data_IF_440485347588
#
_entry.id   IF_440485347588
#
_cell.length_a   1.000
_cell.length_b   1.000
_cell.length_c   1.000
_cell.angle_alpha   90.00
_cell.angle_beta   90.00
_cell.angle_gamma   90.00
#
_symmetry.space_group_name_H-M   'P 1'
#
loop_
_entity.id
_entity.type
_entity.pdbx_description
1 polymer ?
#
# COMPACT_ATOMS: atom_id res chain seq x y z
N UNK A 1 2.04 0.86 32.02
CA UNK A 1 2.24 -0.13 31.69
C UNK A 1 1.16 -0.85 31.22
N UNK A 2 -0.37 -1.04 31.29
CA UNK A 2 -1.06 -1.97 31.42
C UNK A 2 -1.45 -1.07 30.30
N UNK A 3 -1.57 -0.13 29.39
CA UNK A 3 -1.82 0.23 27.73
C UNK A 3 -0.99 -0.32 27.25
N UNK A 4 0.55 -0.25 27.14
CA UNK A 4 1.39 -0.54 26.63
C UNK A 4 1.50 -2.59 26.26
N UNK A 5 0.90 -3.41 26.75
CA UNK A 5 0.77 -4.47 26.97
C UNK A 5 -0.34 -5.02 25.81
N UNK A 6 -1.69 -3.93 26.07
CA UNK A 6 -2.52 -4.07 25.05
C UNK A 6 -2.70 -3.74 23.37
N UNK A 7 -1.59 -3.14 23.71
CA UNK A 7 -1.16 -2.43 21.74
C UNK A 7 -0.55 -3.88 21.48
N UNK A 8 0.25 -4.26 22.45
CA UNK A 8 1.40 -5.69 21.58
C UNK A 8 0.76 -6.62 21.22
N UNK A 9 -0.85 -6.74 22.01
CA UNK A 9 -1.68 -7.75 21.95
C UNK A 9 -2.29 -7.84 20.62
N UNK A 10 -2.81 -6.68 20.43
CA UNK A 10 -3.78 -6.45 19.20
C UNK A 10 -2.62 -6.44 17.96
N UNK A 11 -1.51 -5.99 17.88
CA UNK A 11 -0.39 -6.29 16.85
C UNK A 11 0.17 -7.52 16.13
N UNK A 12 -0.10 -8.17 17.73
CA UNK A 12 0.25 -9.86 17.44
C UNK A 12 -1.37 -10.63 16.84
N UNK A 13 -2.01 -9.94 17.31
CA UNK A 13 -3.44 -10.96 16.01
C UNK A 13 -3.38 -10.28 15.10
N UNK A 14 -3.50 -9.02 14.48
CA UNK A 14 -3.06 -8.46 13.46
C UNK A 14 -1.89 -9.30 12.44
N UNK A 15 -1.35 -9.23 12.98
CA UNK A 15 -0.06 -10.49 12.47
C UNK A 15 -0.48 -11.60 12.56
N UNK A 16 -0.86 -12.75 13.54
CA UNK A 16 -1.60 -14.19 13.25
C UNK A 16 -2.60 -13.99 12.29
N UNK A 17 -3.13 -13.03 11.89
CA UNK A 17 -4.33 -13.53 11.18
C UNK A 17 -3.77 -13.05 9.55
N UNK A 18 -2.86 -12.19 9.49
CA UNK A 18 -2.09 -12.09 8.08
C UNK A 18 -1.09 -13.69 7.90
N UNK A 19 -0.75 -14.32 8.70
CA UNK A 19 0.14 -15.21 9.14
C UNK A 19 -0.79 -16.59 8.41
N UNK A 20 -1.68 -16.84 8.99
CA UNK A 20 -3.06 -17.35 8.32
C UNK A 20 -3.28 -17.38 6.80
N UNK A 21 -3.58 -16.30 6.35
CA UNK A 21 -3.62 -16.16 4.81
C UNK A 21 -2.52 -16.44 4.09
N UNK A 22 -1.02 -16.29 4.47
CA UNK A 22 0.11 -16.99 3.70
C UNK A 22 0.01 -18.34 3.92
N UNK A 23 -0.29 -19.20 5.11
CA UNK A 23 -0.29 -20.02 5.75
C UNK A 23 -1.12 -21.20 4.57
N UNK A 24 -2.47 -20.68 4.53
CA UNK A 24 -3.60 -20.97 3.57
C UNK A 24 -3.39 -21.29 1.59
N UNK A 25 -2.25 -20.45 1.57
CA UNK A 25 -1.62 -20.70 -0.15
C UNK A 25 -0.83 -21.81 0.07
N UNK A 26 0.22 -22.23 1.02
CA UNK A 26 0.88 -22.81 1.28
C UNK A 26 1.32 -24.08 1.42
N UNK A 27 0.17 -25.25 1.97
CA UNK A 27 -0.04 -26.30 2.47
C UNK A 27 0.20 -27.50 1.48
N UNK A 28 1.23 -27.69 1.53
CA UNK A 28 1.25 -29.05 1.38
C UNK A 28 1.62 -30.00 0.23
N UNK A 29 0.99 -29.29 -0.81
CA UNK A 29 0.82 -30.73 -2.55
C UNK A 29 1.78 -29.89 -3.18
N UNK A 30 2.34 -28.48 -3.16
CA UNK A 30 2.38 -27.59 -4.45
C UNK A 30 3.79 -28.37 -4.96
N UNK A 31 4.91 -28.73 -4.44
CA UNK A 31 5.72 -29.12 -4.75
C UNK A 31 5.78 -30.27 -5.74
N UNK A 32 4.79 -30.75 -5.48
CA UNK A 32 4.81 -32.43 -6.23
C UNK A 32 3.90 -32.19 -7.50
N UNK A 33 2.67 -30.76 -7.56
CA UNK A 33 2.16 -30.57 -8.61
C UNK A 33 2.96 -30.16 -9.72
N UNK A 34 3.45 -28.83 -9.34
CA UNK A 34 4.39 -27.97 -10.98
C UNK A 34 5.68 -29.15 -11.12
N UNK A 35 6.23 -29.94 -10.31
CA UNK A 35 7.22 -30.93 -11.09
C UNK A 35 6.57 -31.46 -12.09
N UNK A 36 5.43 -31.87 -11.61
CA UNK A 36 4.67 -32.43 -12.97
C UNK A 36 4.15 -31.65 -14.20
N UNK A 37 4.39 -30.72 -14.14
CA UNK A 37 4.12 -29.53 -15.21
C UNK A 37 4.76 -29.34 -16.43
N UNK A 38 6.23 -29.48 -16.01
CA UNK A 38 7.05 -28.41 -16.82
C UNK A 38 8.46 -29.64 -16.74
N UNK A 39 8.47 -30.80 -15.91
CA UNK A 39 9.51 -31.29 -16.06
C UNK A 39 10.92 -30.48 -15.28
N UNK A 40 10.91 -29.30 -14.64
CA UNK A 40 12.01 -28.42 -13.89
C UNK A 40 11.46 -28.63 -12.39
N UNK A 41 12.54 -29.09 -11.81
CA UNK A 41 12.87 -28.79 -10.39
C UNK A 41 12.57 -27.42 -9.71
N UNK A 42 11.44 -26.77 -8.91
CA UNK A 42 11.33 -25.34 -8.28
C UNK A 42 13.18 -24.80 -7.84
N UNK A 43 13.18 -23.03 -8.14
CA UNK A 43 14.17 -22.93 -7.46
C UNK A 43 14.46 -22.93 -6.16
N UNK A 44 15.67 -23.24 -5.80
CA UNK A 44 15.95 -23.42 -4.70
C UNK A 44 17.20 -23.48 -4.53
N UNK A 45 17.71 -23.58 -2.99
CA UNK A 45 19.13 -23.35 -2.54
C UNK A 45 19.31 -24.17 -1.42
N UNK A 46 18.83 -25.11 -1.09
CA UNK A 46 19.45 -26.30 -0.20
C UNK A 46 20.59 -26.05 0.44
N UNK A 47 21.63 -25.75 0.06
CA UNK A 47 23.23 -25.41 0.75
C UNK A 47 23.07 -24.46 1.60
N UNK A 48 22.63 -23.19 0.90
CA UNK A 48 22.53 -21.74 1.80
C UNK A 48 21.34 -22.07 2.82
N UNK A 49 20.36 -22.78 2.67
CA UNK A 49 19.40 -23.12 3.94
C UNK A 49 20.65 -23.99 5.00
N UNK A 50 20.86 -24.84 4.68
CA UNK A 50 21.59 -25.00 5.71
C UNK A 50 22.69 -24.04 6.74
N UNK A 51 23.12 -23.59 5.89
CA UNK A 51 24.40 -22.49 6.20
C UNK A 51 23.64 -21.52 7.32
N UNK A 52 22.32 -20.94 7.04
CA UNK A 52 21.39 -19.96 7.80
C UNK A 52 21.11 -20.44 9.17
N UNK A 53 20.57 -21.46 8.61
CA UNK A 53 19.90 -22.59 10.21
C UNK A 53 21.45 -23.19 11.00
N UNK A 54 22.12 -23.90 10.32
CA UNK A 54 23.54 -23.73 11.34
C UNK A 54 24.04 -22.98 11.96
N UNK A 55 24.00 -21.45 11.47
CA UNK A 55 24.20 -19.90 11.94
C UNK A 55 23.53 -19.30 12.79
N UNK A 56 22.10 -19.48 12.79
CA UNK A 56 21.21 -19.77 14.00
C UNK A 56 21.40 -20.48 14.87
N UNK A 57 22.01 -21.60 15.16
CA UNK A 57 21.93 -22.27 16.14
C UNK A 57 23.12 -22.16 16.81
N UNK A 58 24.50 -21.55 15.85
CA UNK A 58 25.61 -21.41 16.43
C UNK A 58 25.52 -19.67 17.29
N UNK A 59 25.49 -18.54 16.10
CA UNK A 59 25.71 -17.25 16.72
C UNK A 59 24.10 -16.38 16.53
N UNK A 60 23.74 -16.37 17.97
CA UNK A 60 22.81 -15.38 18.28
C UNK A 60 22.58 -13.84 17.27
N UNK A 61 23.57 -13.06 17.10
CA UNK A 61 23.60 -12.25 16.28
C UNK A 61 22.83 -12.42 15.11
N UNK A 62 23.64 -13.46 14.09
CA UNK A 62 22.99 -13.51 12.97
C UNK A 62 21.90 -13.98 12.78
N UNK A 63 21.33 -14.49 13.92
CA UNK A 63 19.76 -14.76 14.53
C UNK A 63 18.64 -13.32 14.22
N UNK A 64 19.35 -12.57 15.61
CA UNK A 64 18.40 -11.51 15.10
C UNK A 64 18.21 -10.64 14.57
N UNK A 65 19.64 -10.63 13.64
CA UNK A 65 19.58 -9.85 12.76
C UNK A 65 18.82 -10.49 11.18
N UNK A 66 18.04 -11.53 11.23
CA UNK A 66 17.26 -11.59 10.26
C UNK A 66 16.20 -12.61 10.68
N UNK A 67 15.84 -12.75 11.53
CA UNK A 67 14.75 -13.97 11.99
C UNK A 67 13.49 -13.05 11.63
N UNK A 68 13.36 -11.56 11.54
CA UNK A 68 12.25 -10.80 11.26
C UNK A 68 11.91 -11.24 9.68
N UNK A 69 13.24 -11.28 9.07
CA UNK A 69 13.24 -11.44 7.56
C UNK A 69 12.72 -12.14 6.84
N UNK A 70 12.47 -13.68 7.46
CA UNK A 70 12.15 -14.88 7.33
C UNK A 70 10.77 -15.80 7.88
N UNK A 71 10.29 -16.39 7.33
CA UNK A 71 9.25 -17.01 7.49
C UNK A 71 9.53 -18.92 7.19
N UNK A 72 8.68 -19.59 7.97
CA UNK A 72 9.35 -21.30 7.91
C UNK A 72 9.24 -21.90 6.20
N UNK A 73 7.93 -21.16 5.59
CA UNK A 73 8.17 -21.02 3.83
C UNK A 73 8.97 -20.71 2.97
N UNK A 74 9.81 -20.01 3.77
CA UNK A 74 10.79 -19.53 2.60
C UNK A 74 11.77 -20.53 2.20
N UNK A 75 11.86 -21.54 2.99
CA UNK A 75 12.95 -22.86 3.07
C UNK A 75 12.48 -23.40 2.47
N UNK A 76 13.04 -24.38 1.58
CA UNK A 76 12.68 -25.23 0.36
C UNK A 76 12.33 -26.78 1.01
N UNK A 77 13.38 -27.29 1.65
CA UNK A 77 13.12 -28.14 2.43
C UNK A 77 12.94 -28.09 3.84
N UNK A 78 11.58 -29.26 3.83
CA UNK A 78 10.70 -29.57 4.72
C UNK A 78 11.44 -29.63 6.30
N UNK A 79 12.33 -30.11 6.17
CA UNK A 79 13.27 -30.41 7.55
C UNK A 79 13.74 -29.02 8.23
N UNK A 80 13.95 -28.39 7.50
CA UNK A 80 14.33 -27.09 7.38
C UNK A 80 13.36 -25.81 7.69
N UNK A 81 12.04 -26.29 7.26
CA UNK A 81 11.18 -25.65 7.43
C UNK A 81 10.43 -25.85 9.32
N UNK A 82 10.73 -27.51 10.00
CA UNK A 82 10.18 -27.52 10.89
C UNK A 82 11.84 -27.16 12.17
N UNK A 83 12.72 -26.98 12.07
CA UNK A 83 13.80 -26.77 12.64
C UNK A 83 13.66 -25.10 12.43
N UNK A 84 13.44 -24.27 12.19
CA UNK A 84 12.37 -22.68 11.83
C UNK A 84 11.52 -22.81 12.97
N UNK A 85 10.50 -23.36 12.53
CA UNK A 85 9.12 -23.53 13.44
C UNK A 85 9.95 -23.67 15.11
N UNK A 86 10.83 -24.25 15.08
CA UNK A 86 11.44 -24.56 16.54
C UNK A 86 11.89 -23.33 17.32
N UNK A 87 13.28 -22.76 15.87
CA UNK A 87 13.75 -21.52 16.35
C UNK A 87 13.00 -20.40 16.60
N UNK A 88 11.72 -20.43 15.49
CA UNK A 88 10.66 -19.21 16.40
C UNK A 88 9.80 -18.77 17.27
N UNK A 89 9.65 -20.43 17.77
CA UNK A 89 9.33 -21.10 19.13
C UNK A 89 9.76 -20.42 20.39
N UNK A 90 10.95 -20.86 20.53
CA UNK A 90 12.47 -20.73 21.17
C UNK A 90 12.51 -18.62 21.64
N UNK A 91 12.56 -18.43 20.25
CA UNK A 91 12.74 -17.06 19.53
C UNK A 91 11.52 -16.11 20.68
N UNK A 92 10.42 -16.79 20.18
CA UNK A 92 9.05 -15.69 20.59
C UNK A 92 8.95 -16.12 22.61
N UNK A 93 9.40 -16.91 22.81
CA UNK A 93 9.63 -16.89 24.48
C UNK A 93 10.50 -16.73 24.86
N UNK A 94 11.21 -15.87 24.36
CA UNK A 94 12.91 -15.51 24.82
C UNK A 94 13.54 -16.72 25.51
N UNK A 95 13.51 -17.68 25.10
CA UNK A 95 14.19 -19.14 25.34
C UNK A 95 15.69 -18.65 24.31
N UNK A 96 17.05 -19.12 25.08
CA UNK A 96 17.97 -19.51 24.09
C UNK A 96 17.92 -20.40 22.99
N UNK A 97 18.15 -20.10 22.22
CA UNK A 97 18.32 -20.88 20.66
C UNK A 97 19.49 -20.98 20.15
N UNK A 98 19.59 -22.65 20.62
CA UNK A 98 21.16 -23.13 20.06
C UNK A 98 20.74 -24.70 20.28
N UNK A 99 21.80 -25.25 19.55
CA UNK A 99 21.71 -26.97 19.24
C UNK A 99 20.38 -27.51 20.04
N UNK A 100 20.95 -27.31 21.49
CA UNK A 100 20.49 -28.46 22.25
C UNK A 100 19.07 -27.85 22.70
N UNK A 101 18.32 -26.53 23.01
CA UNK A 101 17.53 -26.05 22.87
C UNK A 101 16.65 -26.24 21.92
N UNK A 102 16.86 -26.34 20.61
CA UNK A 102 16.44 -26.67 19.27
C UNK A 102 15.70 -28.07 19.74
N UNK A 103 16.93 -29.10 19.94
CA UNK A 103 16.69 -30.50 19.54
C UNK A 103 15.27 -30.93 21.04
N UNK A 104 15.89 -29.92 21.82
CA UNK A 104 14.93 -30.32 22.87
C UNK A 104 13.26 -30.06 22.70
N UNK A 105 13.15 -28.71 21.99
CA UNK A 105 11.58 -28.33 21.39
C UNK A 105 11.11 -29.36 20.46
N UNK A 106 11.96 -29.65 19.43
CA UNK A 106 11.92 -30.76 18.29
C UNK A 106 11.07 -31.75 19.30
N UNK A 107 11.92 -32.48 20.02
CA UNK A 107 11.28 -33.40 20.53
C UNK A 107 9.94 -33.49 21.48
N UNK A 108 9.93 -32.32 22.07
CA UNK A 108 8.85 -31.82 22.65
C UNK A 108 7.25 -31.79 22.07
N UNK A 109 7.78 -31.49 21.01
CA UNK A 109 6.60 -31.39 20.10
C UNK A 109 6.32 -32.40 19.49
N UNK A 110 7.15 -33.37 19.36
CA UNK A 110 7.11 -34.88 18.70
C UNK A 110 7.66 -34.64 17.04
N UNK A 111 8.30 -33.39 16.62
CA UNK A 111 8.86 -33.66 15.16
C UNK A 111 10.29 -33.50 14.80
N UNK A 112 10.98 -34.25 16.01
CA UNK A 112 12.08 -34.42 15.88
C UNK A 112 12.34 -35.41 14.57
N UNK A 113 11.71 -36.58 14.24
CA UNK A 113 11.72 -37.19 12.73
C UNK A 113 11.38 -36.53 11.52
N UNK A 114 10.70 -35.29 11.77
CA UNK A 114 10.14 -34.74 10.75
C UNK A 114 11.63 -33.18 10.12
N UNK A 115 12.16 -33.32 11.26
CA UNK A 115 13.67 -32.53 11.03
C UNK A 115 14.99 -32.92 10.63
N UNK A 116 14.70 -34.38 10.40
CA UNK A 116 15.60 -35.49 9.92
C UNK A 116 16.77 -36.16 11.05
N UNK A 117 15.86 -35.80 12.35
CA UNK A 117 16.94 -36.31 13.54
C UNK A 117 17.71 -35.68 14.19
N UNK A 118 18.32 -36.30 15.30
CA UNK A 118 19.64 -35.25 16.43
C UNK A 118 20.34 -35.21 14.92
N UNK A 119 21.29 -35.88 14.68
CA UNK A 119 22.47 -36.10 13.20
C UNK A 119 22.48 -35.47 12.72
N UNK A 120 21.24 -34.71 11.72
CA UNK A 120 20.60 -33.82 10.46
C UNK A 120 21.10 -32.65 11.26
N UNK A 121 20.34 -32.38 12.53
CA UNK A 121 20.54 -31.32 12.97
C UNK A 121 21.88 -30.93 13.64
N UNK A 122 22.96 -31.65 14.42
CA UNK A 122 24.09 -31.64 14.67
C UNK A 122 24.87 -31.60 13.30
N UNK A 123 24.83 -32.12 12.00
CA UNK A 123 25.79 -31.73 10.76
C UNK A 123 25.50 -30.26 10.26
N UNK A 124 24.50 -29.59 10.45
CA UNK A 124 24.20 -28.10 9.92
C UNK A 124 24.86 -27.39 10.71
N UNK A 125 25.16 -27.36 11.89
CA UNK A 125 26.26 -27.52 13.01
C UNK A 125 27.97 -26.72 12.35
N UNK A 126 28.41 -28.14 11.50
CA UNK A 126 29.70 -28.46 11.51
C UNK A 126 29.66 -27.54 9.75
N UNK A 127 28.67 -27.32 9.22
CA UNK A 127 29.23 -26.71 7.78
C UNK A 127 29.73 -25.22 7.92
N UNK A 128 29.23 -24.48 9.38
CA UNK A 128 29.44 -23.72 9.66
C UNK A 128 30.75 -22.69 9.85
N UNK A 129 31.23 -22.19 9.29
CA UNK A 129 32.92 -21.27 9.46
C UNK A 129 32.82 -20.06 9.88
N UNK A 130 31.63 -19.02 9.08
CA UNK A 130 31.78 -17.76 9.80
C UNK A 130 30.10 -17.18 9.78
N UNK A 131 29.67 -16.65 10.51
CA UNK A 131 28.69 -16.02 9.98
C UNK A 131 28.54 -14.78 9.75
N UNK A 132 29.62 -14.33 9.27
CA UNK A 132 30.03 -12.50 8.93
C UNK A 132 29.31 -12.38 7.17
N UNK A 133 28.93 -13.70 6.59
CA UNK A 133 27.73 -13.28 5.31
C UNK A 133 26.60 -13.92 5.21
N UNK A 134 26.32 -14.16 6.62
CA UNK A 134 25.01 -14.54 6.53
C UNK A 134 23.61 -13.42 5.94
N UNK A 135 23.87 -12.24 5.98
CA UNK A 135 23.04 -11.51 5.29
C UNK A 135 22.59 -12.03 3.71
N UNK A 136 24.05 -12.52 3.15
CA UNK A 136 23.95 -12.76 1.52
C UNK A 136 23.12 -13.88 1.76
N UNK A 137 23.46 -14.90 2.77
CA UNK A 137 22.94 -16.18 2.70
C UNK A 137 21.24 -16.68 2.48
N UNK A 138 20.55 -15.36 3.20
CA UNK A 138 19.66 -15.28 3.91
C UNK A 138 18.65 -13.97 2.52
N UNK A 139 19.75 -13.58 1.44
CA UNK A 139 19.21 -12.94 0.30
C UNK A 139 18.99 -13.89 -0.70
N UNK A 140 19.91 -14.56 -0.77
CA UNK A 140 19.95 -16.23 -1.70
C UNK A 140 18.64 -16.97 -1.58
N UNK A 141 18.06 -17.45 -0.61
CA UNK A 141 17.18 -17.88 -0.32
C UNK A 141 15.86 -17.63 -0.34
N UNK A 142 15.86 -16.03 0.15
CA UNK A 142 14.66 -14.87 -0.01
C UNK A 142 13.97 -15.01 -1.41
N UNK A 143 15.59 -14.67 -2.61
CA UNK A 143 15.25 -14.83 -4.01
C UNK A 143 14.45 -16.17 -4.71
N UNK A 144 15.04 -17.36 -4.31
CA UNK A 144 14.58 -18.60 -4.73
C UNK A 144 13.16 -18.38 -3.95
N UNK A 145 12.60 -18.42 -2.78
CA UNK A 145 11.40 -18.24 -2.27
C UNK A 145 10.35 -17.08 -3.49
N UNK A 146 10.95 -16.42 -3.41
CA UNK A 146 10.22 -15.09 -4.41
C UNK A 146 9.93 -15.38 -5.97
N UNK A 147 11.04 -16.36 -6.43
CA UNK A 147 10.78 -17.08 -7.53
C UNK A 147 9.70 -18.41 -7.75
N UNK A 148 9.60 -19.45 -6.44
CA UNK A 148 8.82 -20.35 -5.93
C UNK A 148 7.39 -19.49 -5.90
N UNK A 149 7.50 -18.34 -5.58
CA UNK A 149 5.87 -17.53 -4.91
C UNK A 149 4.90 -17.23 -6.38
N UNK A 150 6.08 -16.68 -7.76
CA UNK A 150 5.73 -16.27 -8.77
C UNK A 150 5.44 -17.56 -9.58
N UNK A 151 6.06 -18.55 -9.77
CA UNK A 151 6.04 -19.71 -10.32
C UNK A 151 4.36 -20.47 -9.72
N UNK A 152 4.29 -20.07 -8.84
CA UNK A 152 2.72 -20.77 -7.88
C UNK A 152 1.57 -20.29 -8.55
N UNK A 153 1.65 -18.49 -8.23
CA UNK A 153 0.55 -17.77 -8.75
C UNK A 153 0.36 -17.49 -10.27
N UNK A 154 2.02 -17.64 -11.12
CA UNK A 154 1.18 -17.91 -12.57
C UNK A 154 0.83 -19.16 -12.74
N UNK A 155 0.90 -20.40 -12.59
CA UNK A 155 0.73 -21.60 -12.50
C UNK A 155 -0.98 -21.87 -12.01
N UNK A 156 -1.38 -21.07 -10.68
CA UNK A 156 -2.80 -21.11 -10.46
C UNK A 156 -3.83 -20.07 -11.17
N UNK A 157 -3.14 -18.75 -12.15
CA UNK A 157 -3.55 -18.06 -13.18
C UNK A 157 -4.03 -19.13 -14.23
N UNK A 158 -3.17 -19.49 -14.53
CA UNK A 158 -2.82 -20.93 -15.95
C UNK A 158 -4.13 -21.60 -15.58
N UNK A 159 -3.95 -22.58 -14.59
CA UNK A 159 -4.97 -23.62 -14.39
C UNK A 159 -6.19 -22.52 -14.35
N UNK A 160 -6.52 -21.46 -13.72
CA UNK A 160 -7.93 -20.61 -13.72
C UNK A 160 -8.67 -20.62 -15.02
N UNK A 161 -7.70 -20.06 -16.04
CA UNK A 161 -8.10 -19.53 -17.38
C UNK A 161 -8.65 -20.63 -18.18
N UNK A 162 -8.31 -22.25 -17.53
CA UNK A 162 -8.78 -23.24 -18.76
C UNK A 162 -10.09 -23.18 -17.80
N UNK A 163 -10.56 -23.10 -16.99
CA UNK A 163 -11.81 -23.54 -16.24
C UNK A 163 -12.73 -22.66 -17.34
N UNK A 164 -13.99 -23.19 -18.14
CA UNK A 164 -15.04 -22.49 -18.46
C UNK A 164 -16.00 -21.43 -17.58
N UNK A 165 -16.09 -21.33 -16.46
CA UNK A 165 -16.72 -21.27 -15.79
C UNK A 165 -15.95 -19.70 -14.77
N UNK A 166 -14.81 -19.57 -15.03
CA UNK A 166 -13.84 -18.55 -14.10
C UNK A 166 -14.45 -16.88 -14.98
N UNK A 167 -15.11 -16.24 -14.25
CA UNK A 167 -14.96 -14.82 -14.42
C UNK A 167 -13.00 -14.33 -14.52
N UNK A 168 -13.54 -13.39 -15.62
CA UNK A 168 -12.33 -13.04 -16.27
C UNK A 168 -11.73 -11.63 -15.05
N UNK A 169 -12.20 -11.11 -14.34
CA UNK A 169 -12.44 -10.10 -13.88
C UNK A 169 -11.97 -10.38 -12.48
N UNK A 170 -12.32 -11.23 -11.86
CA UNK A 170 -12.04 -11.62 -10.64
C UNK A 170 -10.96 -12.71 -11.14
N UNK A 171 -10.61 -13.26 -11.83
CA UNK A 171 -9.00 -13.83 -11.83
C UNK A 171 -8.07 -13.02 -12.06
N UNK A 172 -8.33 -11.93 -12.76
CA UNK A 172 -7.35 -10.52 -13.02
C UNK A 172 -6.96 -10.39 -11.61
N UNK A 173 -8.33 -9.93 -10.79
CA UNK A 173 -7.89 -9.04 -9.58
C UNK A 173 -7.28 -10.43 -8.43
N UNK A 174 -7.26 -11.78 -8.30
CA UNK A 174 -7.06 -12.72 -7.84
C UNK A 174 -4.86 -12.73 -7.77
N UNK A 175 -4.53 -12.33 -9.07
CA UNK A 175 -3.50 -12.60 -9.74
C UNK A 175 -2.79 -11.21 -9.33
N UNK A 176 -3.56 -10.15 -9.19
CA UNK A 176 -2.98 -8.76 -9.23
C UNK A 176 -2.80 -8.67 -7.50
N UNK A 177 -3.29 -9.27 -6.54
CA UNK A 177 -3.84 -9.31 -5.27
C UNK A 177 -2.58 -10.41 -4.56
N UNK A 178 -2.10 -11.48 -5.30
CA UNK A 178 -1.77 -12.24 -5.12
C UNK A 178 -0.19 -11.97 -5.45
N UNK A 179 0.22 -11.28 -6.65
CA UNK A 179 1.39 -10.66 -6.44
C UNK A 179 2.00 -9.33 -5.87
N UNK A 180 0.62 -8.62 -5.29
CA UNK A 180 0.90 -7.59 -4.64
C UNK A 180 1.20 -7.96 -3.03
N UNK A 181 0.86 -9.34 -2.68
CA UNK A 181 1.57 -10.14 -1.63
C UNK A 181 3.00 -10.29 -1.58
N UNK A 182 3.28 -10.99 -2.78
CA UNK A 182 4.25 -11.50 -2.72
C UNK A 182 5.11 -9.90 -2.66
N UNK A 183 5.11 -8.66 -3.43
CA UNK A 183 5.90 -7.99 -3.02
C UNK A 183 6.47 -7.26 -2.05
N UNK A 184 5.13 -6.90 -1.08
CA UNK A 184 4.84 -6.31 -0.03
C UNK A 184 5.17 -7.29 1.18
N UNK A 185 5.12 -8.66 1.48
CA UNK A 185 5.00 -9.69 2.60
C UNK A 185 6.94 -9.81 2.23
N UNK A 186 7.48 -9.64 1.27
CA UNK A 186 8.83 -10.75 1.06
C UNK A 186 9.97 -8.84 1.17
N UNK A 187 9.27 -8.11 0.68
CA UNK A 187 10.20 -6.89 1.21
C UNK A 187 9.71 -5.86 2.30
N UNK A 188 9.85 -6.78 3.44
CA UNK A 188 9.76 -5.89 4.56
C UNK A 188 11.12 -5.01 4.74
N UNK A 189 10.92 -3.43 4.83
CA UNK A 189 11.98 -2.59 4.48
C UNK A 189 12.77 -3.02 5.91
N UNK A 190 13.80 -2.92 6.15
CA UNK A 190 14.08 -3.20 7.84
C UNK A 190 14.68 -1.99 8.29
N UNK A 191 14.45 -1.91 9.78
CA UNK A 191 14.71 -0.71 10.22
C UNK A 191 15.70 -0.05 9.68
N UNK A 192 15.25 1.21 9.44
CA UNK A 192 16.10 2.31 9.04
C UNK A 192 16.71 2.78 10.73
N UNK A 193 18.26 2.90 10.54
CA UNK A 193 18.95 3.58 12.08
C UNK A 193 18.32 5.08 11.57
N UNK A 194 18.22 5.27 13.52
CA UNK A 194 17.75 6.68 13.31
C UNK A 194 19.31 7.81 12.91
N UNK A 195 20.26 7.36 12.71
CA UNK A 195 21.12 7.75 12.12
C UNK A 195 21.18 8.19 10.50
N UNK A 196 20.74 7.28 9.93
CA UNK A 196 20.28 7.41 8.59
C UNK A 196 19.17 8.07 8.01
N UNK A 197 17.83 7.89 9.20
CA UNK A 197 17.19 9.15 8.82
C UNK A 197 17.31 10.33 9.20
N UNK A 198 18.55 10.53 10.06
CA UNK A 198 19.21 12.09 10.59
C UNK A 198 19.95 13.02 9.48
N UNK A 199 20.30 11.97 8.50
CA UNK A 199 21.27 12.77 7.53
C UNK A 199 19.80 12.74 6.66
N UNK A 200 18.97 11.99 6.01
CA UNK A 200 18.29 11.89 5.12
C UNK A 200 17.25 12.96 5.52
N UNK A 201 16.79 13.68 6.74
CA UNK A 201 16.14 14.55 6.82
C UNK A 201 16.87 16.38 7.31
N UNK A 202 18.10 15.89 7.63
CA UNK A 202 19.17 17.45 7.50
C UNK A 202 19.17 17.50 5.73
N UNK A 203 19.52 16.54 5.28
CA UNK A 203 19.51 17.02 3.63
C UNK A 203 18.32 17.82 3.18
N UNK A 204 17.11 16.72 3.56
CA UNK A 204 16.16 17.41 3.03
C UNK A 204 15.31 18.63 3.19
N UNK A 205 15.82 18.92 4.86
CA UNK A 205 15.92 20.70 5.35
C UNK A 205 17.05 21.84 4.52
N UNK A 206 18.17 20.82 4.28
CA UNK A 206 18.64 22.14 3.11
C UNK A 206 18.05 22.47 2.36
N UNK A 207 17.71 21.26 1.64
CA UNK A 207 17.10 21.07 0.50
C UNK A 207 15.84 22.26 -0.08
N UNK A 208 15.13 22.41 1.36
CA UNK A 208 13.98 23.42 1.04
C UNK A 208 14.92 25.30 1.28
N UNK A 209 16.11 25.37 1.98
CA UNK A 209 16.52 26.30 2.10
C UNK A 209 16.05 27.18 0.84
N UNK A 210 16.58 26.39 -0.27
CA UNK A 210 16.23 27.10 -1.81
C UNK A 210 15.48 27.21 -2.12
N UNK A 211 13.87 26.78 -1.60
CA UNK A 211 12.75 26.37 -1.84
C UNK A 211 11.96 27.49 -1.39
N UNK A 212 11.91 28.98 -1.76
CA UNK A 212 11.12 29.87 -1.30
C UNK A 212 9.92 29.59 -0.37
N UNK A 213 10.19 28.57 1.00
CA UNK A 213 9.38 28.22 1.91
C UNK A 213 8.40 27.19 1.87
N UNK A 214 8.06 26.39 0.40
CA UNK A 214 7.03 25.50 0.53
C UNK A 214 7.80 24.51 0.56
N UNK A 215 7.71 23.15 1.55
CA UNK A 215 8.26 22.37 0.88
C UNK A 215 7.39 20.97 0.26
N UNK A 216 5.92 21.44 0.30
CA UNK A 216 5.01 20.50 -0.34
C UNK A 216 4.86 20.58 -1.55
N UNK A 217 3.31 20.19 -2.26
CA UNK A 217 3.11 20.73 -3.86
C UNK A 217 2.07 21.90 -3.12
N UNK A 218 2.17 22.92 -3.96
CA UNK A 218 1.48 24.40 -3.50
C UNK A 218 0.38 24.18 -3.80
N UNK A 219 -0.70 24.82 -2.80
CA UNK A 219 -1.92 24.66 -3.11
C UNK A 219 -2.61 25.60 -4.10
N UNK A 220 -2.00 26.81 -4.19
CA UNK A 220 -2.31 27.77 -5.09
C UNK A 220 -3.14 29.26 -4.00
N UNK A 221 -3.25 28.67 -2.99
CA UNK A 221 -4.25 29.54 -2.18
C UNK A 221 -2.93 30.04 -0.57
N UNK A 222 -2.81 31.14 -1.03
CA UNK A 222 -1.63 31.70 -0.64
C UNK A 222 -1.91 31.39 1.10
N UNK A 223 -2.68 31.93 1.67
CA UNK A 223 -3.10 31.40 2.89
C UNK A 223 -2.98 30.01 3.70
N UNK A 224 -3.31 29.02 2.93
CA UNK A 224 -3.52 27.35 2.92
C UNK A 224 -2.17 27.56 3.06
N UNK A 225 -1.18 27.94 1.84
CA UNK A 225 0.37 28.17 2.07
C UNK A 225 0.89 27.92 2.78
N UNK A 226 0.63 28.90 3.45
CA UNK A 226 1.97 29.40 4.07
C UNK A 226 1.30 28.69 5.56
N UNK A 227 0.23 28.49 5.95
CA UNK A 227 -0.09 27.81 7.37
C UNK A 227 0.43 26.23 7.17
N UNK A 228 0.35 25.61 5.82
CA UNK A 228 0.65 24.25 5.61
C UNK A 228 1.80 24.08 5.02
N UNK A 229 2.06 25.16 4.33
CA UNK A 229 4.13 24.64 3.62
C UNK A 229 3.44 24.05 2.42
N UNK A 230 2.44 24.04 1.85
CA UNK A 230 1.97 22.85 0.26
C UNK A 230 1.68 21.34 1.34
N UNK A 231 1.06 21.13 0.63
CA UNK A 231 0.50 19.53 0.66
C UNK A 231 1.67 18.29 0.94
N UNK A 232 1.96 18.39 1.61
CA UNK A 232 3.32 17.03 2.22
C UNK A 232 3.00 15.61 1.31
N UNK A 233 4.26 15.30 1.03
CA UNK A 233 4.34 13.75 0.22
C UNK A 233 3.78 12.71 1.23
N UNK A 234 3.05 11.38 0.80
CA UNK A 234 2.56 10.84 1.81
C UNK A 234 1.51 11.07 2.86
N UNK A 235 0.83 12.19 2.78
CA UNK A 235 -0.14 12.95 3.54
C UNK A 235 -1.65 12.16 2.90
N UNK A 236 -2.52 12.11 4.11
CA UNK A 236 -4.03 11.96 3.47
C UNK A 236 -4.46 13.69 3.92
N UNK A 237 -4.63 13.95 2.91
CA UNK A 237 -5.80 15.73 2.89
C UNK A 237 -7.41 14.79 3.47
N UNK A 238 -8.29 15.35 4.26
CA UNK A 238 -9.64 15.49 4.18
C UNK A 238 -10.10 16.99 3.79
N UNK A 239 -10.99 17.05 3.13
CA UNK A 239 -11.61 18.37 2.60
C UNK A 239 -13.13 17.78 2.85
N UNK A 240 -13.78 18.34 4.10
CA UNK A 240 -15.33 17.84 3.92
C UNK A 240 -15.91 19.39 4.33
N UNK A 241 -17.10 19.14 3.91
CA UNK A 241 -18.06 20.15 3.27
C UNK A 241 -19.48 19.87 3.19
N UNK A 242 -20.73 20.19 3.67
CA UNK A 242 -21.88 19.97 3.81
C UNK A 242 -22.58 20.10 2.11
N UNK A 243 -22.83 19.53 1.51
CA UNK A 243 -23.67 19.99 -0.02
C UNK A 243 -23.81 20.97 -0.14
N UNK A 244 -23.93 21.66 -1.99
CA UNK A 244 -24.02 22.64 -1.93
C UNK A 244 -23.05 24.10 -1.85
N UNK A 245 -21.75 23.94 -0.62
CA UNK A 245 -20.84 24.61 0.49
C UNK A 245 -19.99 24.78 -0.89
N UNK A 246 -19.80 24.17 -1.94
CA UNK A 246 -18.60 24.61 -2.86
C UNK A 246 -17.62 23.61 -2.80
N UNK A 247 -17.51 22.50 -2.30
CA UNK A 247 -16.57 21.29 -2.57
C UNK A 247 -15.95 21.18 -3.75
N UNK A 248 -16.35 20.64 -4.07
CA UNK A 248 -16.29 20.53 -5.53
C UNK A 248 -15.53 21.60 -6.67
N UNK A 249 -15.97 22.88 -6.07
CA UNK A 249 -15.19 24.14 -6.90
C UNK A 249 -14.17 24.44 -6.04
N UNK A 250 -13.77 24.69 -5.19
CA UNK A 250 -12.22 24.41 -3.84
C UNK A 250 -11.44 23.56 -4.98
N UNK A 251 -12.15 22.32 -5.09
CA UNK A 251 -10.88 21.67 -5.43
C UNK A 251 -10.52 21.76 -6.88
N UNK A 252 -11.42 22.19 -7.64
CA UNK A 252 -11.80 22.14 -8.94
C UNK A 252 -10.47 23.78 -9.55
N UNK A 253 -10.35 24.73 -8.21
CA UNK A 253 -10.12 25.65 -8.40
C UNK A 253 -8.17 25.47 -7.75
N UNK A 254 -7.88 24.82 -6.80
CA UNK A 254 -6.82 24.02 -6.58
C UNK A 254 -5.71 23.63 -7.66
N UNK A 255 -6.66 22.71 -8.52
CA UNK A 255 -6.78 21.61 -9.23
C UNK A 255 -6.18 22.54 -10.66
N UNK A 256 -6.81 23.61 -10.88
CA UNK A 256 -6.31 24.68 -11.75
C UNK A 256 -5.39 25.54 -11.15
N UNK A 257 -4.96 25.80 -10.04
CA UNK A 257 -3.55 26.53 -9.35
C UNK A 257 -2.70 25.80 -10.02
N UNK A 258 -2.71 24.06 -9.37
CA UNK A 258 -1.66 23.46 -9.34
C UNK A 258 -1.04 22.98 -10.58
N UNK A 259 -1.74 22.76 -11.16
CA UNK A 259 -1.85 22.24 -13.20
C UNK A 259 -1.37 23.69 -13.65
N UNK A 260 -2.10 24.70 -13.69
CA UNK A 260 -2.09 25.76 -14.98
C UNK A 260 -0.34 26.27 -14.52
N UNK A 261 -0.54 27.11 -12.86
CA UNK A 261 0.08 28.22 -12.29
C UNK A 261 1.88 27.42 -12.16
N UNK A 262 1.68 26.10 -11.44
CA UNK A 262 2.40 25.52 -10.88
C UNK A 262 3.29 24.20 -12.13
N UNK A 263 2.46 24.02 -12.86
CA UNK A 263 2.41 23.13 -14.24
C UNK A 263 3.02 21.95 -13.47
N UNK A 264 2.30 21.45 -12.31
CA UNK A 264 2.57 20.04 -11.46
C UNK A 264 1.57 19.30 -11.96
N UNK A 265 1.96 17.56 -12.49
CA UNK A 265 1.34 16.73 -12.99
C UNK A 265 0.07 16.50 -11.45
N UNK A 266 -0.98 16.56 -11.82
CA UNK A 266 -2.06 15.55 -10.85
C UNK A 266 -3.13 15.16 -11.83
N UNK A 267 -3.95 14.01 -10.51
CA UNK A 267 -4.73 13.00 -10.93
C UNK A 267 -5.86 13.62 -10.00
N UNK A 268 -7.35 13.79 -10.72
CA UNK A 268 -8.54 14.11 -10.21
C UNK A 268 -9.37 12.94 -10.52
N UNK A 269 -9.90 11.98 -9.71
CA UNK A 269 -10.98 11.17 -9.45
C UNK A 269 -11.93 11.68 -9.29
N UNK A 270 -13.26 11.83 -10.11
CA UNK A 270 -14.68 12.68 -10.08
C UNK A 270 -15.30 10.96 -10.18
N UNK A 271 -15.88 10.64 -9.13
CA UNK A 271 -16.90 9.63 -8.94
C UNK A 271 -18.70 9.90 -8.59
N UNK A 272 -18.69 11.36 -9.00
CA UNK A 272 -19.97 12.12 -8.67
C UNK A 272 -20.49 12.44 -10.31
N UNK A 273 -19.42 13.17 -10.59
CA UNK A 273 -19.75 14.29 -12.24
C UNK A 273 -18.82 14.01 -13.09
N UNK A 274 -19.15 14.04 -14.47
CA UNK A 274 -18.16 13.57 -15.81
C UNK A 274 -17.72 14.90 -16.01
N UNK A 275 -15.80 14.31 -16.10
CA UNK A 275 -15.43 15.12 -16.84
C UNK A 275 -14.83 16.11 -17.67
N UNK A 276 -16.88 16.34 -18.41
CA UNK A 276 -16.29 16.81 -19.13
C UNK A 276 -17.34 18.78 -18.31
N UNK A 277 -17.98 17.60 -17.44
CA UNK A 277 -18.52 18.82 -16.69
C UNK A 277 -17.65 19.75 -15.40
N UNK A 278 -16.78 18.87 -15.15
CA UNK A 278 -15.74 19.59 -14.35
C UNK A 278 -14.82 20.51 -15.19
N UNK A 279 -14.51 19.85 -16.52
CA UNK A 279 -13.75 21.20 -17.69
C UNK A 279 -14.52 22.10 -17.83
N UNK A 280 -15.15 21.96 -18.03
CA UNK A 280 -16.17 23.41 -18.03
C UNK A 280 -16.68 24.18 -17.22
N UNK A 281 -16.91 23.65 -15.87
CA UNK A 281 -16.82 24.83 -14.59
C UNK A 281 -15.24 25.24 -14.59
N UNK A 282 -13.90 24.56 -15.14
CA UNK A 282 -12.41 25.16 -14.89
C UNK A 282 -12.42 26.30 -15.93
N UNK A 283 -13.52 26.28 -17.17
CA UNK A 283 -13.78 26.67 -17.91
C UNK A 283 -14.37 27.98 -17.82
N UNK A 284 -14.96 27.93 -17.03
CA UNK A 284 -15.55 28.94 -17.02
C UNK A 284 -15.28 30.08 -15.78
N UNK A 285 -14.16 29.24 -14.48
CA UNK A 285 -13.72 29.74 -13.80
C UNK A 285 -12.35 30.90 -14.38
N UNK A 286 -11.85 30.05 -15.61
CA UNK A 286 -10.86 30.63 -16.19
C UNK A 286 -11.45 31.92 -16.88
N UNK A 287 -12.10 31.97 -17.87
CA UNK A 287 -12.39 33.20 -18.75
C UNK A 287 -13.64 33.80 -17.85
N UNK A 288 -14.35 33.49 -16.88
CA UNK A 288 -15.19 34.58 -16.75
C UNK A 288 -16.47 34.71 -17.36
N UNK A 289 -16.97 33.56 -17.99
CA UNK A 289 -18.12 33.03 -18.49
C UNK A 289 -18.62 32.31 -17.78
N UNK A 290 -20.65 32.66 -17.57
CA UNK A 290 -21.25 31.89 -16.64
C UNK A 290 -21.15 30.38 -17.38
N UNK A 291 -21.27 29.27 -16.86
CA UNK A 291 -21.48 28.51 -16.03
C UNK A 291 -22.73 28.08 -17.43
N UNK A 292 -23.81 28.46 -17.35
CA UNK A 292 -24.71 28.61 -17.78
C UNK A 292 -24.69 29.47 -19.48
N UNK A 293 -24.26 29.92 -19.65
CA UNK A 293 -24.01 30.20 -21.17
C UNK A 293 -23.25 29.42 -21.74
N UNK A 294 -22.51 28.98 -21.31
CA UNK A 294 -21.55 27.73 -21.49
C UNK A 294 -22.27 26.59 -22.09
N UNK A 295 -23.22 25.91 -21.03
CA UNK A 295 -23.95 24.65 -21.46
C UNK A 295 -25.09 25.02 -22.30
N UNK A 296 -25.23 26.14 -22.61
CA UNK A 296 -26.45 26.86 -23.45
C UNK A 296 -26.11 26.89 -24.87
N UNK A 297 -24.70 27.29 -25.00
CA UNK A 297 -24.03 28.23 -26.21
C UNK A 297 -23.99 29.36 -26.72
N UNK A 298 -24.60 30.48 -25.49
CA UNK A 298 -25.48 31.63 -25.61
C UNK A 298 -24.64 32.34 -25.56
N UNK A 299 -23.31 32.57 -26.11
CA UNK A 299 -22.23 33.21 -25.79
C UNK A 299 -22.16 34.81 -27.49
N UNK A 300 -21.23 35.88 -26.84
CA UNK A 300 -21.17 36.69 -27.91
C UNK A 300 -19.98 36.41 -27.97
N UNK A 301 -19.74 37.00 -29.58
CA UNK A 301 -18.66 36.83 -30.38
C UNK A 301 -17.13 37.55 -29.54
N UNK A 302 -17.07 38.41 -28.33
CA UNK A 302 -16.38 38.76 -27.68
C UNK A 302 -16.03 37.89 -26.50
N UNK A 303 -17.04 37.16 -26.05
CA UNK A 303 -16.97 35.99 -25.57
C UNK A 303 -16.38 34.77 -25.69
N UNK A 304 -16.32 33.90 -26.97
CA UNK A 304 -15.93 33.33 -27.92
C UNK A 304 -14.14 33.84 -28.03
N UNK A 305 -13.96 34.82 -28.46
CA UNK A 305 -12.59 34.95 -28.40
C UNK A 305 -11.99 34.93 -26.94
N UNK A 306 -12.53 35.28 -25.87
CA UNK A 306 -11.98 35.13 -24.46
C UNK A 306 -11.87 33.87 -24.27
N UNK A 307 -12.73 33.31 -24.63
CA UNK A 307 -13.14 31.42 -24.25
C UNK A 307 -12.28 30.90 -25.03
N UNK A 308 -11.50 30.84 -26.40
CA UNK A 308 -10.47 30.56 -27.22
C UNK A 308 -9.01 31.22 -26.69
N UNK A 309 -8.78 32.30 -26.27
CA UNK A 309 -7.74 32.89 -25.91
C UNK A 309 -7.17 32.03 -24.58
N UNK A 310 -8.26 32.11 -23.83
CA UNK A 310 -7.80 31.30 -22.23
C UNK A 310 -7.81 30.05 -21.97
N UNK A 311 -8.18 29.44 -23.23
CA UNK A 311 -8.31 27.54 -22.48
C UNK A 311 -7.04 27.21 -23.10
N UNK A 312 -6.08 27.88 -24.09
CA UNK A 312 -4.87 27.07 -24.29
C UNK A 312 -4.23 26.81 -22.92
N UNK A 313 -4.30 27.72 -22.05
CA UNK A 313 -3.41 27.19 -20.49
C UNK A 313 -3.75 25.75 -19.97
N UNK A 314 -4.64 25.44 -20.22
CA UNK A 314 -5.91 24.30 -19.62
C UNK A 314 -5.81 22.78 -20.52
N UNK A 315 -5.41 23.10 -21.68
CA UNK A 315 -5.60 22.35 -22.60
C UNK A 315 -3.78 21.75 -22.72
N UNK A 316 -2.69 22.38 -22.10
CA UNK A 316 -1.83 22.44 -21.99
C UNK A 316 -0.96 22.06 -20.13
N UNK A 317 -1.99 21.98 -19.83
CA UNK A 317 -1.75 21.81 -18.31
C UNK A 317 -2.59 19.79 -18.24
N UNK A 318 -1.04 19.64 -16.81
CA UNK A 318 -0.61 18.19 -16.70
C UNK A 318 -1.71 17.44 -15.78
N UNK A 319 -3.41 17.41 -16.42
CA UNK A 319 -4.62 17.57 -15.26
C UNK A 319 -4.60 15.80 -15.66
N UNK A 320 -4.74 14.77 -15.18
CA UNK A 320 -5.33 13.51 -15.24
C UNK A 320 -6.81 13.45 -14.60
N UNK A 321 -7.75 13.47 -15.44
CA UNK A 321 -9.55 12.83 -14.72
C UNK A 321 -9.36 11.54 -15.03
N UNK A 322 -9.91 11.23 -13.92
CA UNK A 322 -10.61 9.97 -14.11
C UNK A 322 -12.48 9.99 -13.66
N UNK A 323 -13.61 9.26 -14.56
CA UNK A 323 -14.84 9.31 -14.33
C UNK A 323 -15.00 8.35 -13.53
N UNK A 324 -14.62 6.96 -13.09
CA UNK A 324 -15.37 5.32 -13.30
C UNK A 324 -16.05 5.77 -12.07
N UNK A 325 -17.40 5.17 -11.98
CA UNK A 325 -18.44 5.37 -10.95
C UNK A 325 -17.96 3.76 -10.21
N UNK A 326 -18.95 4.33 -8.96
CA UNK A 326 -18.13 3.02 -7.74
C UNK A 326 -16.78 2.59 -7.68
N UNK A 327 -15.91 3.53 -7.81
CA UNK A 327 -14.26 2.82 -7.80
C UNK A 327 -14.29 2.09 -6.81
N UNK A 328 -13.33 0.46 -6.97
CA UNK A 328 -12.92 0.04 -5.62
C UNK A 328 -11.59 0.84 -5.06
N UNK A 329 -11.24 0.45 -4.03
CA UNK A 329 -9.72 1.15 -3.36
C UNK A 329 -8.97 0.60 -4.12
N UNK A 330 -9.13 -1.06 -4.78
CA UNK A 330 -7.74 -1.61 -5.63
C UNK A 330 -7.88 -0.81 -6.94
N UNK A 331 -8.88 -0.88 -7.78
CA UNK A 331 -8.65 -0.11 -8.99
C UNK A 331 -8.01 1.09 -8.95
N UNK A 332 -8.39 1.82 -8.27
CA UNK A 332 -8.03 3.29 -7.42
C UNK A 332 -6.46 3.50 -7.19
N UNK A 333 -6.30 2.31 -6.82
CA UNK A 333 -4.59 1.89 -6.30
C UNK A 333 -3.63 1.85 -7.64
N UNK A 334 -4.07 0.61 -8.02
CA UNK A 334 -3.50 0.36 -9.90
C UNK A 334 -3.64 1.74 -10.36
N UNK A 335 -4.68 2.45 -10.70
CA UNK A 335 -4.63 3.54 -11.88
C UNK A 335 -3.91 4.80 -10.99
N UNK A 336 -3.59 4.96 -9.55
CA UNK A 336 -2.82 5.84 -8.87
C UNK A 336 -1.12 5.25 -9.33
N UNK A 337 -0.90 4.44 -9.39
CA UNK A 337 0.32 3.38 -9.60
C UNK A 337 0.82 3.57 -10.95
N UNK A 338 0.08 4.22 -11.82
CA UNK A 338 0.58 3.72 -13.26
C UNK A 338 0.24 5.29 -13.55
N UNK A 339 -0.66 6.44 -13.27
CA UNK A 339 -0.35 7.00 -13.29
C UNK A 339 1.16 8.18 -12.33
N UNK A 340 1.22 7.75 -11.27
CA UNK A 340 2.45 8.20 -10.91
C UNK A 340 3.92 7.50 -11.75
N UNK A 341 3.60 6.48 -12.32
CA UNK A 341 4.70 6.08 -12.88
C UNK A 341 5.18 6.79 -14.26
N UNK A 342 4.16 6.80 -15.05
CA UNK A 342 4.08 7.00 -16.46
C UNK A 342 4.03 8.59 -16.85
N UNK A 343 3.11 8.84 -15.55
CA UNK A 343 2.98 10.84 -16.17
C UNK A 343 3.56 11.37 -14.52
N UNK A 344 4.44 10.72 -14.32
CA UNK A 344 5.02 11.82 -12.71
C UNK A 344 3.70 12.43 -12.21
N UNK A 345 2.74 11.93 -12.16
CA UNK A 345 1.74 12.61 -11.16
C UNK A 345 2.33 13.01 -9.65
N UNK A 346 2.25 14.21 -9.29
CA UNK A 346 2.95 14.45 -7.78
C UNK A 346 1.12 14.92 -6.52
N UNK A 347 0.36 14.41 -7.14
CA UNK A 347 -0.54 14.87 -6.25
C UNK A 347 -1.90 14.45 -6.90
N UNK A 348 -2.77 14.00 -5.70
CA UNK A 348 -4.18 13.20 -6.63
C UNK A 348 -5.21 13.23 -5.53
N UNK A 349 -6.62 14.18 -6.40
CA UNK A 349 -7.54 14.49 -5.45
C UNK A 349 -8.41 13.41 -5.87
N UNK A 350 -9.73 13.25 -5.00
CA UNK A 350 -10.76 12.02 -5.01
C UNK A 350 -12.26 12.79 -4.34
N UNK A 351 -13.07 13.18 -5.65
CA UNK A 351 -14.38 13.87 -5.09
C UNK A 351 -15.61 12.52 -5.39
N UNK A 352 -16.24 11.98 -4.59
CA UNK A 352 -16.15 12.07 -3.04
C UNK A 352 -15.62 10.54 -1.99
N UNK A 353 -14.88 10.70 -1.59
CA UNK A 353 -14.61 9.36 -0.38
C UNK A 353 -15.92 8.01 -0.37
N UNK A 354 -17.18 9.11 0.19
CA UNK A 354 -18.19 7.51 0.29
C UNK A 354 -18.96 7.24 -0.78
N UNK A 355 -18.40 7.65 -2.17
CA UNK A 355 -18.91 7.03 -3.40
C UNK A 355 -17.69 5.74 -3.85
N UNK A 356 -16.96 5.68 -3.23
CA UNK A 356 -15.43 4.24 -3.19
C UNK A 356 -16.51 3.12 -2.53
N UNK A 357 -15.73 1.58 -2.93
CA UNK A 357 -16.26 0.69 -2.56
C UNK A 357 -14.57 0.28 -1.64
N UNK A 358 -15.10 -0.66 -0.83
CA UNK A 358 -13.56 -1.49 -0.06
C UNK A 358 -13.39 -2.74 -1.06
N UNK A 359 -14.46 -3.39 -1.89
CA UNK A 359 -13.92 -4.82 -2.35
C UNK A 359 -14.49 -5.00 -3.71
N UNK A 360 -14.15 -4.64 -4.70
CA UNK A 360 -14.62 -5.08 -5.78
C UNK A 360 -15.75 -6.05 -6.11
N UNK A 361 -16.37 -7.25 -5.43
CA UNK A 361 -17.30 -8.02 -5.59
C UNK A 361 -18.27 -8.62 -4.49
N UNK A 362 -18.85 -7.62 -3.56
CA UNK A 362 -18.90 -8.32 -2.20
C UNK A 362 -20.64 -7.64 -1.95
N UNK A 363 -21.31 -8.10 -1.81
CA UNK A 363 -22.69 -8.00 -1.56
C UNK A 363 -22.65 -8.08 0.16
N UNK A 364 -21.51 -7.01 1.07
CA UNK A 364 -21.39 -7.35 2.16
C UNK A 364 -22.22 -5.90 3.18
N UNK A 365 -23.05 -6.53 3.97
CA UNK A 365 -23.95 -6.12 4.57
C UNK A 365 -23.29 -5.41 5.94
N UNK A 366 -21.87 -5.19 5.51
CA UNK A 366 -21.09 -4.49 6.57
C UNK A 366 -21.00 -3.06 7.00
N UNK A 367 -20.70 -2.34 8.25
CA UNK A 367 -21.29 -1.27 8.83
C UNK A 367 -20.98 -0.57 7.86
N UNK A 368 -21.46 0.82 7.27
CA UNK A 368 -21.26 1.65 6.08
C UNK A 368 -19.74 2.47 7.20
N UNK A 369 -20.13 2.87 8.32
CA UNK A 369 -19.04 3.59 8.77
C UNK A 369 -17.22 2.71 8.87
N UNK A 370 -17.71 1.15 8.63
CA UNK A 370 -16.31 0.51 8.44
C UNK A 370 -15.85 0.66 7.33
N UNK A 371 -16.69 0.74 6.97
CA UNK A 371 -16.11 0.78 5.53
C UNK A 371 -15.28 1.96 4.55
N UNK A 372 -16.18 2.85 4.75
CA UNK A 372 -15.56 4.07 4.77
C UNK A 372 -14.00 4.27 6.00
N UNK A 373 -14.08 4.07 6.94
CA UNK A 373 -12.73 3.60 7.83
C UNK A 373 -11.40 2.73 7.12
N UNK A 374 -12.34 1.47 6.15
CA UNK A 374 -11.51 1.22 5.40
C UNK A 374 -10.81 1.45 4.48
N UNK A 375 -11.83 2.18 3.53
CA UNK A 375 -11.31 3.18 2.54
C UNK A 375 -10.10 3.86 3.14
N UNK A 376 -10.87 4.73 3.84
CA UNK A 376 -9.44 6.07 4.56
C UNK A 376 -8.04 5.27 4.99
N UNK A 377 -8.30 4.34 5.54
CA UNK A 377 -6.54 3.59 5.73
C UNK A 377 -6.37 3.09 4.60
N UNK A 378 -6.47 2.96 3.89
CA UNK A 378 -5.98 2.13 2.39
C UNK A 378 -5.53 3.59 1.94
N UNK A 379 -6.70 4.45 1.12
CA UNK A 379 -6.13 5.58 0.96
C UNK A 379 -4.75 6.38 1.82
N UNK A 380 -4.48 6.45 2.94
CA UNK A 380 -3.31 6.90 3.59
C UNK A 380 -2.33 5.78 2.87
N UNK A 381 -2.54 4.51 3.33
CA UNK A 381 -1.34 3.71 2.87
C UNK A 381 -1.04 3.59 1.27
N UNK A 382 -1.93 3.79 0.53
CA UNK A 382 -2.04 4.60 -1.03
C UNK A 382 -0.96 5.60 -1.13
N UNK A 383 -1.05 6.73 0.03
CA UNK A 383 -0.29 8.12 -0.13
C UNK A 383 0.94 7.83 0.16
N UNK A 384 1.24 7.07 1.19
CA UNK A 384 2.92 6.92 1.79
C UNK A 384 3.51 5.76 1.10
N UNK A 385 2.83 4.59 -0.09
CA UNK A 385 3.41 3.85 -1.25
C UNK A 385 3.85 4.93 -2.22
N UNK A 386 2.95 5.25 -2.80
CA UNK A 386 3.42 6.48 -3.74
C UNK A 386 4.05 7.65 -3.54
N UNK A 387 4.53 8.01 -1.98
CA UNK A 387 5.23 9.06 -1.68
C UNK A 387 4.19 10.54 -2.22
N UNK A 388 2.94 10.74 -2.34
CA UNK A 388 2.49 11.52 -2.95
C UNK A 388 1.01 12.19 -2.11
N UNK A 389 0.81 13.03 -2.28
CA UNK A 389 -0.20 13.70 -1.10
C UNK A 389 -1.46 12.94 -1.53
N UNK A 390 -2.62 13.07 -0.89
CA UNK A 390 -3.63 12.45 -1.67
C UNK A 390 -4.96 13.07 -0.76
N UNK A 391 -5.73 13.86 -1.69
CA UNK A 391 -7.08 14.51 -0.90
C UNK A 391 -7.81 13.86 -1.48
N UNK A 392 -8.61 14.24 0.07
CA UNK A 392 -10.24 13.17 -0.49
C UNK A 392 -11.07 13.73 -0.05
N UNK A 393 -12.23 14.15 -0.76
CA UNK A 393 -13.49 14.92 -0.21
C UNK A 393 -14.23 14.05 0.35
N UNK A 394 -15.28 14.70 1.19
CA UNK A 394 -15.92 14.27 2.56
C UNK A 394 -17.34 14.67 2.66
N UNK A 395 -18.50 14.44 2.76
CA UNK A 395 -19.22 14.98 3.12
C UNK A 395 -19.71 14.79 4.75
N UNK A 396 -19.91 16.04 5.44
CA UNK A 396 -20.09 16.50 6.70
C UNK A 396 -21.63 15.63 7.05
N UNK A 397 -22.08 14.92 8.44
CA UNK A 397 -23.16 14.52 8.62
C UNK A 397 -23.85 15.99 8.88
N UNK A 398 -25.05 15.68 9.30
CA UNK A 398 -26.67 16.68 8.99
C UNK A 398 -26.48 17.10 10.82
N UNK A 399 -25.59 16.56 11.63
CA UNK A 399 -25.85 17.44 12.80
C UNK A 399 -24.74 18.40 12.74
N UNK A 400 -24.11 19.39 11.77
CA UNK A 400 -23.45 20.25 12.12
C UNK A 400 -24.75 21.79 11.83
N UNK A 401 -25.94 20.96 10.74
CA UNK A 401 -27.08 22.02 10.80
C UNK A 401 -27.66 22.55 12.19
N UNK A 402 -27.58 21.28 12.48
CA UNK A 402 -28.59 21.35 13.88
C UNK A 402 -27.94 22.33 14.71
N UNK A 403 -26.35 22.75 14.86
CA UNK A 403 -26.01 23.48 15.90
C UNK A 403 -26.18 24.81 15.63
N UNK A 404 -26.09 25.60 16.77
CA UNK A 404 -26.41 26.86 16.85
C UNK A 404 -25.26 27.72 16.24
N UNK A 405 -24.05 27.09 16.45
CA UNK A 405 -22.92 28.22 15.74
C UNK A 405 -22.57 27.46 14.26
N UNK A 406 -23.31 26.65 14.31
CA UNK A 406 -23.12 25.45 12.72
C UNK A 406 -21.41 25.40 12.25
N UNK A 407 -20.61 25.08 13.22
CA UNK A 407 -19.05 24.73 12.66
C UNK A 407 -19.03 23.84 12.84
N UNK A 408 -18.21 23.16 11.56
CA UNK A 408 -17.81 22.02 11.59
C UNK A 408 -16.92 21.42 12.77
N UNK A 409 -16.81 20.50 13.10
CA UNK A 409 -16.02 19.43 14.20
C UNK A 409 -15.50 17.86 13.65
N UNK A 410 -14.55 18.01 14.39
CA UNK A 410 -13.89 16.99 13.76
C UNK A 410 -15.02 15.20 13.89
N UNK A 411 -15.61 15.28 15.07
CA UNK A 411 -16.71 14.11 15.24
C UNK A 411 -18.01 14.22 13.72
N UNK A 412 -18.23 15.51 13.09
CA UNK A 412 -19.06 15.58 11.98
C UNK A 412 -19.04 14.63 11.05
N UNK A 413 -17.61 14.17 10.83
CA UNK A 413 -16.59 13.05 10.21
C UNK A 413 -17.25 12.28 10.28
N UNK A 414 -18.15 11.41 11.22
CA UNK A 414 -18.67 10.17 12.06
C UNK A 414 -19.80 9.68 11.16
N UNK A 415 -20.40 9.81 9.90
CA UNK A 415 -20.59 9.11 9.33
C UNK A 415 -19.55 8.35 8.26
N UNK A 416 -18.45 8.79 9.05
CA UNK A 416 -17.03 8.11 8.54
C UNK A 416 -16.56 7.85 9.61
N UNK A 417 -17.26 7.48 10.49
CA UNK A 417 -16.40 6.96 12.09
C UNK A 417 -14.74 6.46 12.50
N UNK A 418 -14.39 6.98 11.50
CA UNK A 418 -12.55 6.63 11.85
C UNK A 418 -11.84 7.09 10.48
N UNK A 419 -12.40 8.24 9.81
CA UNK A 419 -11.47 9.29 9.45
C UNK A 419 -10.26 9.84 9.99
#
# INVERSE_FOLDING_TARGET
IKLSIKNHQKNYLCYMAQKETLSSLTHGNFAKELSISNGKMPPNAVEFEKLVIGTFLIDKKGLDYSIDLLSPEVFYDPRHQEIFRAILRLYEKNEPVDLMTVIQDLKRNEKLGLAGGDHYIIDLTMGVSSSAHIEYHVRVILEKFILRSLINVYANVIDNSYKESTDVFELLDKAEQSFFEITNGTIKKGFDTANSLVKEAIDKIKSLKDKEGLSGVPSGFRDVDKETGGWQNSDLIIIAARPAMGKTAFILSMARNICVDHHIPMALFSLEMASVQLITRMIASETGISSEKLRKGQMSEEEWQRLFSNVSALESAPLYIDETPALSVFDFRAKCRRLVMQHGVKIIMVDYLQLMTANSGGKGGGNREQEIATISRSLKAIAKELNVPVIALSQLSRTVETRPNKRPQLSDLRESGAI
#
